data_IF_943108726112
#
_entry.id   IF_943108726112
#
_cell.length_a   1.000
_cell.length_b   1.000
_cell.length_c   1.000
_cell.angle_alpha   90.00
_cell.angle_beta   90.00
_cell.angle_gamma   90.00
#
_symmetry.space_group_name_H-M   'P 1'
#
loop_
_entity.id
_entity.type
_entity.pdbx_description
1 polymer ?
#
# COMPACT_ATOMS: atom_id res chain seq x y z
N UNK A 1 11.34 13.88 -9.06
CA UNK A 1 10.25 12.82 -8.23
C UNK A 1 10.33 11.60 -8.49
N UNK A 2 10.58 10.64 -7.75
CA UNK A 2 10.72 9.74 -7.89
C UNK A 2 9.03 8.73 -7.59
N UNK A 3 8.89 7.65 -8.36
CA UNK A 3 7.90 6.59 -7.82
C UNK A 3 7.91 5.46 -8.31
N UNK A 4 8.20 4.50 -7.39
CA UNK A 4 8.14 3.02 -7.17
C UNK A 4 6.70 2.16 -7.23
N UNK A 5 6.77 1.13 -7.51
CA UNK A 5 5.80 -0.27 -7.62
C UNK A 5 5.98 -1.05 -6.89
N UNK A 6 5.12 -1.35 -5.56
CA UNK A 6 5.50 -2.69 -5.27
C UNK A 6 4.46 -3.81 -5.58
N UNK A 7 5.00 -4.79 -6.07
CA UNK A 7 3.81 -5.89 -6.13
C UNK A 7 3.50 -6.46 -4.86
N UNK A 8 2.25 -6.54 -4.33
CA UNK A 8 1.68 -7.42 -3.18
C UNK A 8 1.15 -8.23 -3.85
N UNK A 9 1.49 -9.96 -2.80
CA UNK A 9 1.21 -11.03 -2.92
C UNK A 9 -0.40 -11.69 -3.06
N UNK A 10 -1.29 -10.51 -2.65
CA UNK A 10 -2.93 -10.92 -2.73
C UNK A 10 -3.27 -10.75 -3.89
N UNK A 11 -4.28 -10.93 -4.64
CA UNK A 11 -5.02 -10.98 -5.55
C UNK A 11 -6.48 -10.05 -5.45
N UNK A 12 -6.70 -10.02 -4.64
CA UNK A 12 -7.83 -9.39 -3.76
C UNK A 12 -7.79 -8.56 -2.09
N UNK A 13 -8.39 -7.59 -1.47
CA UNK A 13 -8.34 -7.32 -0.37
C UNK A 13 -8.81 -8.29 0.45
N UNK A 14 -7.84 -8.27 1.55
CA UNK A 14 -7.69 -9.07 2.88
C UNK A 14 -8.63 -8.52 4.28
N UNK A 15 -8.85 -7.68 3.96
CA UNK A 15 -10.04 -6.70 4.95
C UNK A 15 -11.16 -6.13 4.46
N UNK A 16 -12.50 -6.09 4.73
CA UNK A 16 -13.38 -5.70 4.65
C UNK A 16 -14.04 -4.98 5.71
N UNK A 17 -14.19 -3.57 5.90
CA UNK A 17 -15.00 -3.02 7.37
C UNK A 17 -16.24 -3.46 7.43
N UNK A 18 -17.15 -3.95 6.26
CA UNK A 18 -18.35 -4.03 6.60
C UNK A 18 -18.69 -5.33 6.98
N UNK A 19 -17.90 -6.03 6.88
CA UNK A 19 -17.27 -7.88 7.86
C UNK A 19 -17.54 -7.73 8.90
N UNK A 20 -18.29 -8.41 10.12
CA UNK A 20 -18.54 -8.68 11.52
C UNK A 20 -17.65 -9.73 11.83
N UNK A 21 -16.41 -9.52 11.25
CA UNK A 21 -15.05 -10.66 11.76
C UNK A 21 -14.99 -10.43 12.90
N UNK A 22 -14.17 -11.67 13.46
CA UNK A 22 -14.14 -11.77 15.02
C UNK A 22 -12.27 -11.09 15.41
N UNK A 23 -12.64 -10.25 16.00
CA UNK A 23 -11.41 -9.35 16.74
C UNK A 23 -10.01 -10.09 16.22
N UNK A 24 -10.27 -11.17 17.10
CA UNK A 24 -8.67 -12.28 17.04
C UNK A 24 -8.17 -12.86 15.18
N UNK A 25 -9.37 -12.83 14.60
CA UNK A 25 -8.89 -13.19 12.92
C UNK A 25 -8.51 -12.16 12.25
N UNK A 26 -9.67 -10.74 12.43
CA UNK A 26 -8.80 -9.38 11.96
C UNK A 26 -7.40 -9.58 12.35
N UNK A 27 -7.44 -9.31 13.49
CA UNK A 27 -5.85 -8.85 14.16
C UNK A 27 -4.90 -9.98 13.44
N UNK A 28 -5.16 -11.27 13.17
CA UNK A 28 -4.45 -12.21 12.20
C UNK A 28 -4.35 -11.69 10.94
N UNK A 29 -5.09 -11.39 10.39
CA UNK A 29 -5.10 -10.86 9.09
C UNK A 29 -4.36 -9.50 8.81
N UNK A 30 -4.50 -9.00 9.83
CA UNK A 30 -3.52 -7.19 9.64
C UNK A 30 -2.58 -7.76 10.20
N UNK A 31 -1.56 -8.80 10.98
CA UNK A 31 0.02 -8.49 11.24
C UNK A 31 0.18 -9.85 10.10
N UNK A 32 -0.67 -10.55 8.94
CA UNK A 32 -0.25 -11.00 8.07
C UNK A 32 0.37 -9.77 7.15
N UNK A 33 -0.38 -8.64 6.87
CA UNK A 33 -0.74 -7.61 5.90
C UNK A 33 1.04 -7.04 5.97
N UNK A 34 0.63 -6.69 7.23
CA UNK A 34 2.06 -5.79 8.15
C UNK A 34 3.54 -6.61 7.66
N UNK A 35 3.38 -8.02 7.87
CA UNK A 35 5.02 -8.35 7.93
C UNK A 35 4.87 -8.80 6.73
N UNK A 36 4.21 -9.24 5.33
CA UNK A 36 4.56 -9.16 4.37
C UNK A 36 4.82 -7.97 3.45
N UNK A 37 4.07 -6.72 3.79
CA UNK A 37 4.33 -5.62 3.24
C UNK A 37 6.15 -5.13 3.84
N UNK A 38 5.93 -5.26 5.13
CA UNK A 38 7.22 -4.90 5.65
C UNK A 38 9.07 -5.84 4.86
N UNK A 39 8.55 -7.01 4.66
CA UNK A 39 9.39 -7.63 3.50
C UNK A 39 9.68 -7.18 2.43
N UNK A 40 8.29 -6.99 1.18
CA UNK A 40 8.62 -6.50 0.49
C UNK A 40 9.45 -4.94 0.53
N UNK A 41 9.02 -4.08 1.12
CA UNK A 41 9.82 -2.51 1.09
C UNK A 41 11.29 -3.07 1.67
N UNK A 42 11.43 -3.86 2.48
CA UNK A 42 13.16 -4.35 3.05
C UNK A 42 13.81 -4.70 1.77
N UNK A 43 12.93 -5.66 0.74
CA UNK A 43 13.87 -6.37 -0.27
C UNK A 43 13.99 -4.95 -1.92
N UNK A 44 13.08 -4.08 -1.67
CA UNK A 44 12.71 -3.17 -2.52
C UNK A 44 14.37 -2.39 -2.31
N UNK A 45 14.62 -1.84 -0.83
CA UNK A 45 15.65 -1.16 -0.87
C UNK A 45 16.20 0.24 -0.85
N UNK A 46 14.65 0.41 -0.68
CA UNK A 46 14.70 2.15 -0.83
C UNK A 46 14.83 2.84 0.30
N UNK A 47 15.43 4.36 -0.26
CA UNK A 47 15.51 5.22 0.85
C UNK A 47 14.82 6.52 0.23
N UNK A 48 13.80 6.83 0.63
CA UNK A 48 12.83 7.43 0.14
C UNK A 48 13.02 9.19 0.87
N UNK A 49 13.09 9.84 0.41
CA UNK A 49 12.88 11.41 1.16
C UNK A 49 11.39 11.65 1.29
N UNK A 50 11.22 12.22 3.04
CA UNK A 50 9.87 12.49 2.94
C UNK A 50 9.13 13.77 3.04
N UNK A 51 7.96 13.99 2.72
CA UNK A 51 7.12 12.93 2.85
C UNK A 51 6.97 11.94 1.81
N UNK A 52 6.52 10.70 1.91
CA UNK A 52 6.49 9.56 0.72
C UNK A 52 4.89 9.57 0.73
N UNK A 53 4.52 10.05 -0.55
CA UNK A 53 2.67 9.67 -1.11
C UNK A 53 2.57 8.23 -1.37
N UNK A 54 2.07 7.20 -0.86
CA UNK A 54 1.51 5.91 -0.71
C UNK A 54 -0.07 6.17 -1.46
N UNK A 55 -0.06 5.03 -2.09
CA UNK A 55 -1.37 4.74 -2.86
C UNK A 55 -1.67 3.11 -3.00
N UNK A 56 -2.81 2.35 -2.31
CA UNK A 56 -3.04 1.39 -2.86
C UNK A 56 -3.33 1.12 -3.84
N UNK A 57 -3.48 0.31 -5.15
CA UNK A 57 -3.95 -0.25 -6.40
C UNK A 57 -4.61 -1.70 -6.46
N UNK A 58 -5.67 -1.59 -6.79
CA UNK A 58 -6.45 -3.22 -6.83
C UNK A 58 -7.05 -3.66 -8.28
N UNK A 59 -6.38 -4.11 -8.67
CA UNK A 59 -7.16 -4.81 -10.19
C UNK A 59 -7.67 -5.75 -10.37
N UNK A 60 -9.53 -5.80 -10.05
CA UNK A 60 -10.20 -7.03 -9.62
C UNK A 60 -10.20 -7.83 -10.68
N UNK A 61 -10.19 -9.58 -10.43
CA UNK A 61 -10.55 -10.46 -11.35
C UNK A 61 -11.89 -10.61 -12.27
N UNK A 62 -12.86 -9.67 -11.48
CA UNK A 62 -14.12 -10.31 -11.71
C UNK A 62 -15.02 -8.86 -11.86
N UNK A 63 -15.37 -8.41 -13.24
CA UNK A 63 -16.76 -7.32 -12.60
C UNK A 63 -17.02 -6.95 -11.79
N UNK A 64 -17.45 -5.95 -11.46
CA UNK A 64 -18.65 -5.64 -9.84
C UNK A 64 -18.20 -4.65 -9.43
N UNK A 65 -19.54 -3.77 -9.38
CA UNK A 65 -19.30 -2.28 -8.24
C UNK A 65 -18.42 -2.71 -6.51
N UNK A 66 -17.60 -1.90 -6.96
CA UNK A 66 -16.88 -2.12 -5.61
C UNK A 66 -16.55 -0.83 -4.82
N UNK A 67 -16.32 -0.26 -3.21
CA UNK A 67 -16.06 1.12 -3.07
C UNK A 67 -14.63 1.22 -2.07
N UNK A 68 -13.96 1.93 -2.95
CA UNK A 68 -12.25 2.20 -2.75
C UNK A 68 -12.31 2.27 -1.34
N UNK A 69 -12.93 2.74 -0.35
CA UNK A 69 -13.24 3.05 1.07
C UNK A 69 -13.29 1.64 1.91
N UNK A 70 -13.56 0.55 1.37
CA UNK A 70 -13.21 -1.18 1.94
C UNK A 70 -11.45 -1.34 1.74
N UNK A 71 -10.82 -0.59 1.32
CA UNK A 71 -9.55 -0.83 0.89
C UNK A 71 -8.78 -0.32 2.19
N UNK A 72 -9.75 0.89 2.41
CA UNK A 72 -8.50 1.68 3.41
C UNK A 72 -7.89 0.72 4.93
N UNK A 73 -8.82 -0.21 5.04
CA UNK A 73 -8.05 -0.87 6.39
C UNK A 73 -7.08 -2.05 5.90
N UNK A 74 -7.23 -2.45 4.45
CA UNK A 74 -5.94 -3.19 4.04
C UNK A 74 -4.38 -1.99 3.76
N UNK A 75 -4.64 -0.73 3.07
CA UNK A 75 -4.23 0.34 2.91
C UNK A 75 -3.40 0.75 4.08
N UNK A 76 -4.37 0.98 5.26
CA UNK A 76 -3.25 1.33 6.63
C UNK A 76 -3.09 0.10 7.56
N UNK A 77 -2.81 -1.11 6.82
CA UNK A 77 -2.22 -2.26 7.97
C UNK A 77 -0.92 -2.44 6.82
N UNK A 78 -0.98 -2.04 5.68
CA UNK A 78 0.23 -2.04 4.57
C UNK A 78 1.10 -0.57 4.60
N UNK A 79 0.75 0.24 5.10
CA UNK A 79 1.34 1.59 5.66
C UNK A 79 2.36 1.19 6.79
N UNK A 80 1.40 0.66 7.70
CA UNK A 80 1.87 0.39 8.66
C UNK A 80 2.86 -0.65 8.95
N UNK A 81 3.21 -1.49 7.95
CA UNK A 81 4.28 -2.63 7.51
C UNK A 81 5.09 -1.72 6.77
N UNK A 82 5.13 -0.48 5.62
CA UNK A 82 6.58 0.49 5.37
C UNK A 82 7.35 1.01 6.30
N UNK A 83 6.54 1.37 7.66
CA UNK A 83 6.71 1.86 9.03
C UNK A 83 7.71 0.62 9.55
N UNK A 84 6.91 -0.35 9.94
CA UNK A 84 7.32 -1.81 10.74
C UNK A 84 9.03 -1.90 9.49
N UNK A 85 9.24 -1.71 8.39
CA UNK A 85 10.35 -2.22 7.44
C UNK A 85 11.41 -1.22 7.59
N UNK A 86 11.43 0.15 8.57
CA UNK A 86 12.29 1.34 8.78
C UNK A 86 11.81 2.50 7.13
N UNK A 87 10.93 1.94 6.31
CA UNK A 87 10.83 2.90 5.31
C UNK A 87 10.58 4.31 5.63
N UNK A 88 9.49 4.54 6.78
CA UNK A 88 9.66 5.86 7.52
C UNK A 88 9.94 5.85 8.75
N UNK A 89 9.94 7.11 9.98
CA UNK A 89 9.88 6.97 11.01
C UNK A 89 8.25 6.43 11.95
N UNK A 90 7.26 7.22 10.99
CA UNK A 90 6.02 7.21 11.56
C UNK A 90 5.16 7.32 10.24
N UNK A 91 3.82 6.98 10.47
CA UNK A 91 2.52 7.08 9.48
C UNK A 91 1.98 8.33 9.56
N UNK A 92 2.67 9.60 10.34
CA UNK A 92 2.09 10.70 10.10
C UNK A 92 1.90 11.57 9.12
N UNK A 93 1.49 12.44 8.50
CA UNK A 93 1.05 13.29 7.53
C UNK A 93 2.52 14.16 6.91
N UNK A 94 3.48 14.36 8.13
CA UNK A 94 4.77 14.45 7.75
C UNK A 94 5.77 13.36 7.01
N UNK A 95 5.35 12.24 7.36
CA UNK A 95 6.22 11.08 6.70
C UNK A 95 5.50 10.52 5.66
N UNK A 96 4.23 10.13 6.13
CA UNK A 96 3.48 9.53 4.94
C UNK A 96 2.18 10.19 4.69
N UNK A 97 1.74 10.11 3.29
CA UNK A 97 0.63 10.83 2.69
C UNK A 97 -0.56 9.76 1.99
N UNK A 98 -0.87 9.04 2.35
CA UNK A 98 -1.77 8.12 2.12
C UNK A 98 -2.86 8.95 0.98
N UNK A 99 -3.08 7.83 -0.13
CA UNK A 99 -4.20 8.77 -1.05
C UNK A 99 -5.00 7.59 -1.01
N UNK A 100 -6.27 7.80 -1.01
CA UNK A 100 -7.45 7.34 -1.55
C UNK A 100 -7.44 5.99 -2.37
N UNK A 101 -7.34 4.18 -1.92
CA UNK A 101 -7.36 3.51 -2.17
C UNK A 101 -7.68 3.69 -4.02
N UNK A 102 -7.24 2.69 -5.47
CA UNK A 102 -7.53 2.63 -6.69
C UNK A 102 -8.02 1.92 -6.91
N UNK A 103 -9.26 1.32 -7.47
CA UNK A 103 -9.92 -0.01 -8.04
C UNK A 103 -9.81 0.54 -9.96
N UNK A 104 -9.09 -0.66 -10.47
CA UNK A 104 -8.80 -0.45 -11.62
C UNK A 104 -9.66 -1.31 -12.32
N UNK A 105 -10.31 -1.33 -14.11
CA UNK A 105 -10.99 -1.77 -14.35
C UNK A 105 -10.68 -3.50 -14.59
N UNK A 106 -11.26 -3.91 -14.94
CA UNK A 106 -11.16 -5.77 -14.76
C UNK A 106 -10.50 -5.83 -16.42
N UNK A 107 -9.35 -6.40 -16.54
CA UNK A 107 -8.32 -6.93 -17.75
C UNK A 107 -8.77 -8.24 -18.07
N UNK A 108 -9.78 -8.56 -19.43
CA UNK A 108 -9.98 -9.73 -19.65
C UNK A 108 -8.66 -11.14 -19.67
N UNK A 109 -9.02 -12.66 -19.12
CA UNK A 109 -7.98 -13.17 -18.99
C UNK A 109 -6.80 -13.16 -18.10
N UNK A 110 -6.83 -12.11 -16.98
CA UNK A 110 -5.70 -11.58 -15.80
C UNK A 110 -6.37 -11.53 -14.92
N UNK A 111 -5.64 -12.06 -13.84
CA UNK A 111 -5.69 -12.52 -12.33
C UNK A 111 -5.90 -11.06 -11.99
N UNK A 112 -6.51 -11.18 -10.52
CA UNK A 112 -6.42 -10.41 -9.69
C UNK A 112 -5.21 -9.58 -9.25
N UNK A 113 -4.59 -8.47 -8.64
CA UNK A 113 -3.53 -8.26 -8.21
C UNK A 113 -3.54 -6.90 -7.79
N UNK A 114 -2.74 -6.76 -6.61
CA UNK A 114 -2.53 -5.59 -6.03
C UNK A 114 -1.19 -5.15 -5.46
N UNK A 115 -0.99 -3.77 -5.53
CA UNK A 115 0.41 -3.02 -5.79
C UNK A 115 0.59 -1.69 -4.74
N UNK A 116 1.05 -1.61 -4.28
CA UNK A 116 1.18 0.01 -3.80
C UNK A 116 2.30 0.56 -4.85
N UNK A 117 1.80 2.06 -5.26
CA UNK A 117 2.41 3.04 -5.29
C UNK A 117 3.18 3.77 -4.52
N UNK A 118 4.41 4.11 -4.57
CA UNK A 118 5.32 4.95 -3.66
C UNK A 118 5.43 6.11 -4.28
N UNK A 119 5.78 6.99 -4.13
CA UNK A 119 6.61 8.64 -4.68
C UNK A 119 7.00 9.55 -3.63
N UNK A 120 7.87 10.23 -3.84
CA UNK A 120 8.58 11.16 -3.17
C UNK A 120 9.61 12.32 -3.89
N UNK A 121 9.89 13.11 -3.61
CA UNK A 121 10.62 14.48 -3.76
C UNK A 121 12.07 14.24 -3.66
N UNK A 122 12.72 13.46 -5.08
CA UNK A 122 14.11 13.36 -5.06
C UNK A 122 15.04 15.10 -5.40
N UNK A 123 15.44 15.67 -4.11
CA UNK A 123 16.50 16.54 -4.42
C UNK A 123 17.34 16.49 -5.63
N UNK A 124 17.49 17.57 -6.38
CA UNK A 124 18.70 17.39 -7.50
C UNK A 124 19.50 17.81 -6.41
N UNK A 125 21.16 17.34 -6.33
CA UNK A 125 22.17 17.95 -6.22
C UNK A 125 22.70 18.56 -7.31
N UNK A 126 22.85 20.00 -7.20
CA UNK A 126 23.17 20.40 -8.23
C UNK A 126 22.14 22.13 -8.37
N UNK A 127 22.16 23.15 -7.76
CA UNK A 127 21.92 24.05 -8.55
C UNK A 127 23.41 25.69 -7.32
N UNK A 128 24.65 25.18 -7.39
CA UNK A 128 25.39 25.64 -6.86
C UNK A 128 26.05 26.86 -8.44
N UNK A 129 25.36 28.23 -7.68
CA UNK A 129 26.03 29.00 -9.16
C UNK A 129 26.51 30.24 -8.07
#
# INVERSE_FOLDING_TARGET
MTRVELALPWTRPQLNPNTRMHRMVRARITAEIRRDTAWIAKAAKLTPTHPITVSLHYQPARSGRRDPGNLCLDSKAMIDGLVDAGLAPDDTFDFIQERMPKIHPVVAGERGRMWLTLSWTTEVEGQSV
#
